data_IF_818676260425
#
_entry.id   IF_818676260425
#
_cell.length_a   1.000
_cell.length_b   1.000
_cell.length_c   1.000
_cell.angle_alpha   90.00
_cell.angle_beta   90.00
_cell.angle_gamma   90.00
#
_symmetry.space_group_name_H-M   'P 1'
#
loop_
_entity.id
_entity.type
_entity.pdbx_description
1 polymer ?
#
# COMPACT_ATOMS: atom_id res chain seq x y z
N UNK A 1 -4.07 23.88 86.81
CA UNK A 1 -3.42 23.73 84.95
C UNK A 1 -3.37 22.65 84.36
N UNK A 2 -4.65 22.51 83.38
CA UNK A 2 -4.50 21.80 82.13
C UNK A 2 -3.89 22.20 80.58
N UNK A 3 -2.83 21.41 80.68
CA UNK A 3 -1.70 21.58 79.62
C UNK A 3 -2.28 20.48 78.07
N UNK A 4 -3.01 21.67 77.19
CA UNK A 4 -3.89 20.82 76.23
C UNK A 4 -2.18 20.54 74.94
N UNK A 5 -2.29 20.24 74.48
CA UNK A 5 -1.23 19.12 73.92
C UNK A 5 -2.12 19.26 72.43
N UNK A 6 -1.94 19.82 71.62
CA UNK A 6 -2.19 19.85 70.16
C UNK A 6 -1.49 19.16 68.99
N UNK A 7 -2.26 17.98 68.79
CA UNK A 7 -1.71 17.02 68.03
C UNK A 7 -1.94 17.68 66.33
N UNK A 8 -0.40 17.65 65.69
CA UNK A 8 -0.74 18.38 64.23
C UNK A 8 -0.91 17.16 63.66
N UNK A 9 -2.45 16.56 62.89
CA UNK A 9 -2.26 15.64 62.27
C UNK A 9 -1.75 15.74 61.02
N UNK A 10 -0.76 15.12 60.11
CA UNK A 10 -0.14 15.48 58.88
C UNK A 10 -1.02 14.85 57.93
N UNK A 11 -1.83 15.30 57.10
CA UNK A 11 -2.12 14.56 56.13
C UNK A 11 -1.07 14.44 55.23
N UNK A 12 -1.15 13.13 54.62
CA UNK A 12 -0.26 12.91 53.63
C UNK A 12 -1.21 12.75 52.56
N UNK A 13 -1.83 13.48 51.96
CA UNK A 13 -2.18 13.55 50.18
C UNK A 13 -1.44 12.87 49.31
N UNK A 14 -1.60 11.42 49.13
CA UNK A 14 -0.69 10.65 48.16
C UNK A 14 -1.86 11.02 46.58
N UNK A 15 -0.96 11.62 46.14
CA UNK A 15 -1.71 12.14 44.83
C UNK A 15 -1.15 10.91 43.42
N UNK A 16 -2.24 10.63 43.67
CA UNK A 16 -2.17 9.41 42.17
C UNK A 16 -2.37 9.94 41.02
N UNK A 17 -1.26 10.11 40.66
CA UNK A 17 -0.93 10.58 38.77
C UNK A 17 -1.70 9.31 38.15
N UNK A 18 -3.00 9.04 37.87
CA UNK A 18 -2.76 8.19 36.68
C UNK A 18 -2.54 8.85 35.35
N UNK A 19 -1.24 8.73 34.98
CA UNK A 19 -0.57 8.27 33.90
C UNK A 19 -1.49 7.71 32.33
N UNK A 20 -2.42 8.44 32.32
CA UNK A 20 -2.80 8.30 30.95
C UNK A 20 -1.85 8.29 29.99
N UNK A 21 -1.71 6.64 29.83
CA UNK A 21 -0.69 6.19 28.78
C UNK A 21 -1.69 6.24 27.47
N UNK A 22 -1.26 6.83 26.83
CA UNK A 22 -2.13 7.32 25.29
C UNK A 22 -1.19 6.42 24.47
N UNK A 23 -1.83 5.14 24.23
CA UNK A 23 -1.21 3.62 23.65
C UNK A 23 -1.96 4.80 22.21
N UNK A 24 -1.19 5.22 21.87
CA UNK A 24 -0.92 5.91 19.99
C UNK A 24 -1.25 4.30 19.28
N UNK A 25 -2.24 4.08 19.15
CA UNK A 25 -2.92 2.96 18.02
C UNK A 25 -2.63 3.37 17.27
N UNK A 26 -0.79 3.17 16.83
CA UNK A 26 -0.88 2.99 15.16
C UNK A 26 -1.82 2.67 14.30
N UNK A 27 -2.73 3.34 13.80
CA UNK A 27 -3.14 2.68 12.38
C UNK A 27 -2.61 2.13 11.47
N UNK A 28 -1.95 1.15 11.83
CA UNK A 28 -0.75 0.50 10.51
C UNK A 28 -1.71 0.69 9.19
N UNK A 29 -2.31 1.98 8.55
CA UNK A 29 -2.76 1.66 7.27
C UNK A 29 -2.05 0.76 6.46
N UNK A 30 -3.39 -0.64 6.20
CA UNK A 30 -2.54 -1.66 5.83
C UNK A 30 -2.59 -1.08 4.11
N UNK A 31 -1.45 -1.15 3.77
CA UNK A 31 -1.13 -0.86 2.40
C UNK A 31 -2.19 -1.27 1.48
N UNK A 32 -2.73 -0.67 1.00
CA UNK A 32 -3.99 -0.72 -0.24
C UNK A 32 -3.49 -1.85 -1.44
N UNK A 33 -2.15 -2.06 -1.65
CA UNK A 33 -1.06 -3.04 -2.68
C UNK A 33 0.10 -3.53 -2.11
N UNK A 34 0.21 -4.74 -1.65
CA UNK A 34 2.08 -5.68 -1.64
C UNK A 34 2.13 -5.85 -2.85
N UNK A 35 3.74 -5.65 -3.08
CA UNK A 35 4.28 -5.51 -4.23
C UNK A 35 5.46 -6.91 -3.79
N UNK A 36 5.37 -8.09 -4.51
CA UNK A 36 6.53 -8.42 -3.59
C UNK A 36 7.26 -8.87 -5.37
N UNK A 37 8.83 -8.50 -5.57
CA UNK A 37 9.03 -8.85 -6.12
C UNK A 37 9.77 -10.14 -6.25
N UNK A 38 9.64 -10.48 -7.30
CA UNK A 38 9.88 -12.46 -7.91
C UNK A 38 11.61 -12.35 -8.40
N UNK A 39 11.62 -11.20 -9.75
CA UNK A 39 12.86 -11.58 -10.30
C UNK A 39 13.05 -9.98 -10.82
N UNK A 40 14.61 -9.23 -10.80
CA UNK A 40 14.67 -8.37 -11.22
C UNK A 40 16.28 -8.40 -12.05
N UNK A 41 16.29 -8.23 -12.83
CA UNK A 41 17.45 -8.21 -14.14
C UNK A 41 18.11 -7.70 -15.12
N UNK A 42 18.99 -7.37 -15.47
CA UNK A 42 19.30 -6.39 -16.70
C UNK A 42 18.53 -6.99 -17.55
N UNK A 43 18.57 -6.46 -18.61
CA UNK A 43 18.32 -6.70 -20.31
C UNK A 43 19.35 -7.05 -21.10
N UNK A 44 19.28 -8.01 -21.75
CA UNK A 44 20.75 -8.40 -22.54
C UNK A 44 19.89 -7.76 -24.30
N UNK A 45 20.73 -6.84 -24.52
CA UNK A 45 21.25 -5.77 -25.67
C UNK A 45 20.33 -4.58 -25.36
N UNK A 46 19.55 -4.33 -24.35
CA UNK A 46 18.90 -3.13 -23.82
C UNK A 46 19.78 -2.20 -22.43
N UNK A 47 20.69 -2.07 -23.18
CA UNK A 47 21.73 -1.06 -22.30
C UNK A 47 20.78 -0.23 -20.93
N UNK A 48 21.25 0.21 -19.46
CA UNK A 48 20.48 0.88 -18.86
C UNK A 48 18.61 0.23 -18.68
N UNK A 49 18.29 -0.75 -19.06
CA UNK A 49 16.80 -1.35 -19.22
C UNK A 49 17.13 -2.68 -17.58
N UNK A 50 16.08 -2.32 -17.00
CA UNK A 50 16.05 -4.26 -16.04
C UNK A 50 14.27 -4.64 -16.22
N UNK A 51 14.21 -5.76 -16.26
CA UNK A 51 12.78 -6.23 -16.09
C UNK A 51 12.74 -6.47 -15.02
N UNK A 52 11.44 -6.28 -14.47
CA UNK A 52 11.02 -6.97 -12.96
C UNK A 52 9.69 -7.10 -12.69
N UNK A 53 9.73 -8.73 -12.68
CA UNK A 53 8.96 -9.49 -12.42
C UNK A 53 8.51 -9.56 -11.02
N UNK A 54 6.82 -9.31 -10.62
CA UNK A 54 6.88 -9.03 -9.13
C UNK A 54 5.08 -9.64 -9.57
N UNK A 55 4.26 -9.62 -8.14
CA UNK A 55 2.91 -10.11 -7.54
C UNK A 55 2.57 -8.99 -6.66
N UNK A 56 1.64 -8.05 -7.23
CA UNK A 56 0.51 -6.82 -6.53
C UNK A 56 -0.51 -7.86 -6.47
N UNK A 57 -0.55 -7.79 -4.62
CA UNK A 57 -2.08 -7.93 -4.63
C UNK A 57 -2.50 -7.24 -3.88
N UNK A 58 -4.06 -6.56 -4.36
CA UNK A 58 -4.48 -5.37 -3.84
C UNK A 58 -5.50 -5.93 -2.69
N UNK A 59 -6.27 -5.24 -2.00
CA UNK A 59 -6.31 -6.04 -0.80
C UNK A 59 -7.73 -5.62 -1.08
N UNK A 60 -9.12 -6.45 -0.51
CA UNK A 60 -10.56 -6.43 -0.30
C UNK A 60 -10.95 -4.80 -0.68
N UNK A 61 -12.00 -4.45 -1.69
CA UNK A 61 -12.48 -3.38 -1.77
C UNK A 61 -11.79 -1.88 -1.97
N UNK A 62 -10.09 -1.94 -1.96
CA UNK A 62 -9.10 -1.06 -2.24
C UNK A 62 -8.95 -1.00 -3.64
N UNK A 63 -8.19 -0.07 -3.70
CA UNK A 63 -7.05 0.18 -5.25
C UNK A 63 -5.67 0.72 -5.07
N UNK A 64 -4.98 0.67 -6.31
CA UNK A 64 -3.97 0.73 -6.18
C UNK A 64 -3.92 2.42 -6.35
N UNK A 65 -4.54 3.49 -6.03
CA UNK A 65 -4.65 4.87 -6.36
C UNK A 65 -3.91 5.30 -7.62
N UNK A 66 -4.56 6.11 -8.41
CA UNK A 66 -4.16 6.42 -9.70
C UNK A 66 -2.65 7.03 -10.01
N UNK A 67 -1.66 6.23 -10.63
CA UNK A 67 -0.38 6.07 -11.25
C UNK A 67 -0.27 6.13 -12.23
N UNK A 68 1.12 6.02 -12.63
CA UNK A 68 2.34 5.89 -13.51
C UNK A 68 3.00 4.95 -13.44
N UNK A 69 3.67 4.20 -14.50
CA UNK A 69 5.18 3.85 -14.70
C UNK A 69 5.64 4.12 -15.57
N UNK A 70 7.18 4.54 -15.34
CA UNK A 70 7.92 5.57 -16.06
C UNK A 70 8.58 4.58 -17.07
N UNK A 71 8.56 2.99 -16.75
CA UNK A 71 8.42 2.05 -18.13
C UNK A 71 7.09 1.37 -18.77
N UNK A 72 7.66 0.39 -19.18
CA UNK A 72 6.22 -0.48 -19.90
C UNK A 72 5.90 -1.69 -18.95
N UNK A 73 4.56 -1.55 -18.65
CA UNK A 73 4.11 -2.56 -17.97
C UNK A 73 3.15 -3.61 -18.80
N UNK A 74 3.36 -5.01 -18.37
CA UNK A 74 2.82 -5.96 -18.65
C UNK A 74 1.64 -6.50 -17.43
N UNK A 75 0.38 -6.87 -17.14
CA UNK A 75 -0.12 -7.38 -15.89
C UNK A 75 -0.65 -9.03 -16.50
N UNK A 76 -1.13 -9.73 -15.84
CA UNK A 76 -1.92 -11.02 -15.98
C UNK A 76 -2.70 -10.77 -14.88
N UNK A 77 -3.98 -11.48 -14.77
CA UNK A 77 -4.63 -11.52 -13.52
C UNK A 77 -4.70 -12.46 -13.29
N UNK A 78 -3.67 -12.96 -11.89
CA UNK A 78 -3.67 -14.33 -10.91
C UNK A 78 -5.16 -15.07 -10.71
N UNK A 79 -5.36 -14.03 -9.99
CA UNK A 79 -6.80 -14.51 -9.12
C UNK A 79 -7.51 -13.43 -8.80
N UNK A 80 -8.98 -13.34 -8.52
CA UNK A 80 -9.75 -11.87 -7.53
C UNK A 80 -10.82 -11.62 -9.24
N UNK A 81 -11.73 -10.47 -8.35
CA UNK A 81 -12.26 -9.66 -9.64
C UNK A 81 -11.97 -7.91 -9.25
N UNK A 82 -11.68 -7.44 -10.46
CA UNK A 82 -11.69 -5.79 -10.28
C UNK A 82 -12.18 -5.08 -11.56
N UNK A 83 -11.60 -3.90 -11.42
CA UNK A 83 -11.65 -3.04 -12.58
C UNK A 83 -10.31 -2.27 -12.81
N UNK A 84 -9.98 -2.14 -13.63
CA UNK A 84 -8.89 -1.13 -14.57
C UNK A 84 -9.15 0.27 -15.26
N UNK A 85 -9.44 1.17 -14.50
CA UNK A 85 -9.22 2.37 -15.01
C UNK A 85 -8.02 2.91 -15.35
N UNK A 86 -8.59 3.02 -17.24
CA UNK A 86 -7.05 4.19 -17.46
C UNK A 86 -7.53 5.22 -18.02
N UNK A 87 -6.75 6.79 -17.90
CA UNK A 87 -7.35 8.08 -18.10
C UNK A 87 -7.64 8.24 -19.83
N UNK A 88 -8.88 8.08 -20.47
CA UNK A 88 -9.49 8.47 -22.00
C UNK A 88 -9.94 7.37 -22.18
N UNK A 89 -9.63 6.52 -21.77
CA UNK A 89 -10.54 4.91 -22.22
C UNK A 89 -11.50 4.23 -21.25
N UNK A 90 -12.26 3.44 -21.94
CA UNK A 90 -13.44 2.85 -21.19
C UNK A 90 -12.96 1.55 -20.12
N UNK A 91 -13.25 1.67 -18.58
CA UNK A 91 -12.36 0.81 -17.84
C UNK A 91 -13.08 -0.66 -18.34
N UNK A 92 -11.76 -1.57 -17.79
CA UNK A 92 -11.53 -3.05 -18.07
C UNK A 92 -12.28 -3.77 -16.81
N UNK A 93 -12.70 -4.97 -17.38
CA UNK A 93 -13.16 -5.66 -15.85
C UNK A 93 -11.27 -6.59 -16.05
N UNK A 94 -10.66 -6.73 -14.30
CA UNK A 94 -9.99 -7.53 -14.41
C UNK A 94 -10.92 -8.88 -13.96
N UNK A 95 -10.57 -9.79 -14.39
CA UNK A 95 -10.70 -11.32 -14.03
C UNK A 95 -9.68 -11.92 -14.29
N UNK A 96 -9.16 -13.45 -14.26
CA UNK A 96 -8.37 -14.73 -14.33
C UNK A 96 -8.37 -14.69 -15.34
N UNK A 97 -7.61 -14.70 -16.01
CA UNK A 97 -6.57 -14.35 -17.23
C UNK A 97 -6.86 -13.37 -18.40
N UNK A 98 -7.10 -12.23 -17.57
CA UNK A 98 -6.63 -10.97 -18.69
C UNK A 98 -5.54 -10.70 -18.32
N UNK A 99 -5.47 -10.26 -20.14
CA UNK A 99 -3.86 -9.78 -19.94
C UNK A 99 -3.90 -8.14 -20.42
N UNK A 100 -2.99 -7.48 -20.21
CA UNK A 100 -2.78 -6.57 -19.94
C UNK A 100 -1.54 -5.23 -20.33
N UNK A 101 -1.46 -4.01 -21.03
CA UNK A 101 -0.42 -3.46 -21.24
C UNK A 101 -0.48 -2.14 -20.84
N UNK A 102 0.16 -1.45 -20.22
CA UNK A 102 0.42 -0.34 -20.39
C UNK A 102 1.54 0.58 -21.08
N UNK A 103 1.68 2.03 -21.40
CA UNK A 103 2.56 2.28 -22.05
C UNK A 103 3.38 2.86 -20.60
N UNK A 104 4.19 3.36 -20.90
CA UNK A 104 4.89 4.58 -19.64
C UNK A 104 4.43 5.72 -19.63
N UNK A 105 3.75 6.67 -18.71
CA UNK A 105 3.22 7.45 -18.13
C UNK A 105 1.74 7.41 -18.49
N UNK A 106 1.29 6.04 -18.57
CA UNK A 106 0.14 6.22 -18.81
C UNK A 106 -0.72 5.78 -17.27
N UNK A 107 -1.80 6.92 -16.80
CA UNK A 107 -2.53 6.93 -15.99
C UNK A 107 -3.39 6.01 -15.94
N UNK A 108 -3.07 5.39 -14.60
CA UNK A 108 -4.25 4.19 -14.58
C UNK A 108 -4.25 3.58 -12.88
N UNK A 109 -5.56 3.49 -12.50
CA UNK A 109 -5.82 3.00 -11.19
C UNK A 109 -6.51 1.47 -11.18
N UNK A 110 -5.60 0.55 -10.70
CA UNK A 110 -6.69 -1.16 -10.32
C UNK A 110 -7.20 -1.31 -9.11
N UNK A 111 -8.46 -1.66 -9.35
CA UNK A 111 -9.40 -1.51 -8.11
C UNK A 111 -10.16 -2.80 -8.12
N UNK A 112 -9.84 -3.47 -6.50
CA UNK A 112 -10.77 -4.96 -6.31
C UNK A 112 -12.06 -4.55 -5.99
N UNK A 113 -13.01 -5.63 -7.15
CA UNK A 113 -14.01 -5.09 -7.05
C UNK A 113 -14.88 -5.90 -5.34
N UNK A 114 -13.61 -7.25 -5.04
CA UNK A 114 -14.49 -8.03 -3.75
C UNK A 114 -14.27 -7.38 -2.03
N UNK A 115 -15.22 -7.07 -1.81
CA UNK A 115 -15.26 -6.64 -0.51
C UNK A 115 -14.47 -8.50 0.80
N UNK A 116 -14.35 -8.92 0.28
CA UNK A 116 -13.52 -9.96 1.09
C UNK A 116 -11.96 -10.54 1.14
N UNK A 117 -12.27 -10.62 -1.03
CA UNK A 117 -11.31 -11.64 -1.55
C UNK A 117 -9.98 -10.85 -2.16
N UNK A 118 -8.80 -10.89 -1.85
CA UNK A 118 -7.54 -9.89 -2.60
C UNK A 118 -7.81 -10.23 -4.19
N UNK A 119 -7.30 -9.35 -4.78
CA UNK A 119 -6.85 -9.50 -6.51
C UNK A 119 -5.40 -9.80 -6.89
N UNK A 120 -5.07 -10.41 -7.13
CA UNK A 120 -4.08 -10.44 -7.50
C UNK A 120 -3.24 -10.53 -9.18
N UNK A 121 -2.63 -10.10 -8.97
CA UNK A 121 -2.15 -9.63 -10.39
C UNK A 121 -0.41 -9.88 -10.69
N UNK A 122 0.10 -10.72 -11.51
CA UNK A 122 1.57 -10.67 -11.88
C UNK A 122 1.75 -9.47 -13.05
N UNK A 123 2.94 -9.05 -12.63
CA UNK A 123 3.41 -7.44 -13.50
C UNK A 123 4.78 -7.82 -13.70
N UNK A 124 4.68 -7.64 -15.23
CA UNK A 124 6.47 -7.16 -15.37
C UNK A 124 6.77 -5.50 -16.22
N UNK A 125 7.52 -5.21 -15.36
CA UNK A 125 7.91 -3.92 -15.84
C UNK A 125 9.36 -3.99 -16.34
N UNK A 126 9.35 -3.44 -17.32
CA UNK A 126 10.33 -2.82 -18.45
C UNK A 126 10.99 -1.76 -18.43
N UNK A 127 11.84 -0.95 -17.58
CA UNK A 127 12.24 0.74 -16.91
C UNK A 127 13.66 0.57 -17.31
N UNK A 128 14.12 1.45 -16.87
CA UNK A 128 15.41 2.54 -16.39
C UNK A 128 15.75 1.98 -15.29
N UNK A 129 16.51 1.57 -15.00
CA UNK A 129 17.50 0.88 -13.55
C UNK A 129 17.31 2.47 -12.88
N UNK A 130 17.14 2.02 -11.65
CA UNK A 130 17.24 2.99 -10.53
C UNK A 130 16.01 4.28 -10.51
N UNK A 131 14.94 3.71 -11.54
CA UNK A 131 13.78 5.04 -11.88
C UNK A 131 12.72 4.15 -10.64
N UNK A 132 11.86 4.96 -10.26
CA UNK A 132 11.08 4.66 -9.39
C UNK A 132 9.71 3.69 -10.29
N UNK A 133 9.19 2.38 -9.52
CA UNK A 133 8.54 1.71 -10.03
C UNK A 133 7.34 2.51 -10.30
N UNK A 134 6.86 3.17 -9.80
CA UNK A 134 5.25 3.35 -9.40
C UNK A 134 5.32 4.98 -8.96
N UNK A 135 4.69 5.93 -9.92
CA UNK A 135 4.62 7.08 -9.68
C UNK A 135 3.49 7.72 -9.34
N UNK A 136 2.79 8.01 -8.33
CA UNK A 136 1.72 8.22 -7.75
C UNK A 136 0.73 9.98 -8.76
N UNK A 137 -0.34 9.99 -8.83
CA UNK A 137 -0.82 11.15 -9.78
C UNK A 137 -1.75 11.99 -8.88
N UNK A 138 -2.18 12.62 -8.67
CA UNK A 138 -2.92 13.55 -8.10
C UNK A 138 -4.29 13.65 -8.72
#
# INVERSE_FOLDING_TARGET
MRRTVLTLGLVLAAGIALGVIGTKVLNAQSESTTRTVLLRTDLAGMDGQEGIIMVAVIAPGLDTGRHIHPGHEFAYVLEGSGTLEVEGKPSMALKPGAAIYQPPGQVHNGRNASATAPLKILVLHITEKGKADTIPVK
#
